data_IF_257955488206
#
_entry.id   IF_257955488206
#
_cell.length_a   1.000
_cell.length_b   1.000
_cell.length_c   1.000
_cell.angle_alpha   90.00
_cell.angle_beta   90.00
_cell.angle_gamma   90.00
#
_symmetry.space_group_name_H-M   'P 1'
#
loop_
_entity.id
_entity.type
_entity.pdbx_description
1 polymer ?
#
# COMPACT_ATOMS: atom_id res chain seq x y z
N UNK A 1 -3.97 -1.51 -21.07
CA UNK A 1 -3.29 -0.49 -21.38
C UNK A 1 -3.44 0.95 -21.44
N UNK A 2 -4.93 1.09 -22.66
CA UNK A 2 -5.72 1.93 -22.33
C UNK A 2 -5.86 2.48 -21.26
N UNK A 3 -6.69 1.52 -19.98
CA UNK A 3 -6.85 2.52 -19.24
C UNK A 3 -6.57 3.00 -18.13
N UNK A 4 -4.87 2.07 -18.23
CA UNK A 4 -3.68 2.98 -17.46
C UNK A 4 -3.33 4.03 -18.24
N UNK A 5 -3.50 4.48 -19.65
CA UNK A 5 -2.94 5.82 -20.25
C UNK A 5 -4.04 6.91 -20.06
N UNK A 6 -5.20 6.43 -20.06
CA UNK A 6 -6.26 7.16 -19.61
C UNK A 6 -6.50 7.96 -17.98
N UNK A 7 -5.79 6.86 -17.08
CA UNK A 7 -6.04 7.29 -15.87
C UNK A 7 -4.70 8.19 -15.62
N UNK A 8 -3.67 7.61 -16.00
CA UNK A 8 -2.33 8.84 -15.97
C UNK A 8 -3.09 10.01 -16.65
N UNK A 9 -3.52 10.52 -17.70
CA UNK A 9 -3.98 11.74 -17.98
C UNK A 9 -4.55 12.30 -17.44
N UNK A 10 -5.38 11.30 -16.66
CA UNK A 10 -6.83 11.91 -15.99
C UNK A 10 -6.45 12.56 -14.33
N UNK A 11 -5.54 12.02 -13.90
CA UNK A 11 -4.88 11.94 -12.59
C UNK A 11 -3.94 13.93 -12.94
N UNK A 12 -3.12 13.69 -14.04
CA UNK A 12 -2.30 14.89 -14.67
C UNK A 12 -2.97 16.46 -14.46
N UNK A 13 -4.29 16.06 -15.15
CA UNK A 13 -5.29 17.36 -15.59
C UNK A 13 -6.28 17.50 -14.10
N UNK A 14 -6.20 16.72 -13.04
CA UNK A 14 -6.94 16.80 -11.48
C UNK A 14 -6.78 18.08 -11.16
N UNK A 15 -7.78 18.63 -11.07
CA UNK A 15 -7.93 20.26 -9.62
C UNK A 15 -8.31 19.48 -8.36
N UNK A 16 -8.76 18.49 -8.32
CA UNK A 16 -8.93 17.86 -7.24
C UNK A 16 -8.39 16.76 -6.48
N UNK A 17 -8.18 16.47 -5.45
CA UNK A 17 -8.23 15.27 -4.47
C UNK A 17 -9.14 14.13 -4.53
N UNK A 18 -10.40 14.49 -4.91
CA UNK A 18 -11.49 13.51 -5.09
C UNK A 18 -11.26 12.79 -6.19
N UNK A 19 -11.20 13.54 -7.31
CA UNK A 19 -10.56 12.98 -8.54
C UNK A 19 -9.61 11.71 -8.56
N UNK A 20 -8.75 12.60 -8.07
CA UNK A 20 -7.21 11.48 -7.98
C UNK A 20 -7.81 10.29 -7.30
N UNK A 21 -8.74 10.18 -6.24
CA UNK A 21 -8.99 9.24 -5.19
C UNK A 21 -10.49 8.04 -6.05
N UNK A 22 -10.76 8.53 -6.93
CA UNK A 22 -11.85 7.66 -7.78
C UNK A 22 -11.02 7.28 -9.14
N UNK A 23 -10.15 7.92 -9.40
CA UNK A 23 -9.38 7.19 -10.55
C UNK A 23 -8.48 6.32 -9.76
N UNK A 24 -7.96 6.47 -8.85
CA UNK A 24 -6.96 5.24 -8.39
C UNK A 24 -8.34 4.02 -7.63
N UNK A 25 -9.01 4.25 -6.90
CA UNK A 25 -10.09 3.34 -6.76
C UNK A 25 -10.68 2.65 -7.83
N UNK A 26 -11.16 3.38 -8.96
CA UNK A 26 -11.18 2.87 -10.35
C UNK A 26 -10.57 2.19 -11.06
N UNK A 27 -8.80 2.03 -11.16
CA UNK A 27 -8.15 1.37 -10.78
C UNK A 27 -7.31 -0.11 -10.37
N UNK A 28 -7.73 0.03 -9.27
CA UNK A 28 -8.08 -0.74 -8.04
C UNK A 28 -9.29 -1.79 -8.66
N UNK A 29 -10.25 -1.50 -8.73
CA UNK A 29 -11.00 -2.36 -9.08
C UNK A 29 -10.85 -3.05 -10.34
N UNK A 30 -10.03 -2.61 -11.77
CA UNK A 30 -9.55 -3.23 -12.96
C UNK A 30 -8.83 -4.28 -12.48
N UNK A 31 -7.82 -4.01 -11.59
CA UNK A 31 -7.00 -4.98 -11.63
C UNK A 31 -7.01 -6.12 -10.14
N UNK A 32 -8.53 -6.03 -10.09
CA UNK A 32 -8.94 -6.91 -9.35
C UNK A 32 -8.31 -7.05 -7.92
N UNK A 33 -7.97 -5.67 -7.21
CA UNK A 33 -7.27 -5.60 -5.79
C UNK A 33 -8.14 -5.15 -5.42
N UNK A 34 -8.21 -4.99 -3.77
CA UNK A 34 -9.17 -4.51 -3.15
C UNK A 34 -9.04 -3.20 -2.28
N UNK A 35 -7.40 -2.67 -2.10
CA UNK A 35 -6.71 -2.04 -1.48
C UNK A 35 -5.73 -1.05 -2.45
N UNK A 36 -5.67 -0.07 -2.45
CA UNK A 36 -4.47 0.96 -2.85
C UNK A 36 -3.79 1.95 -1.56
N UNK A 37 -2.84 2.52 -1.88
CA UNK A 37 -2.11 3.66 -1.00
C UNK A 37 -1.22 4.22 -1.89
N UNK A 38 -1.37 5.32 -2.12
CA UNK A 38 -0.70 6.57 -2.82
C UNK A 38 -0.37 7.64 -1.76
N UNK A 39 0.82 7.88 -1.60
CA UNK A 39 2.13 8.29 -0.65
C UNK A 39 2.66 8.73 -1.43
N UNK A 40 2.62 10.61 -0.92
CA UNK A 40 3.25 11.91 -2.13
C UNK A 40 4.20 12.29 -0.74
N UNK A 41 5.64 12.04 -0.78
CA UNK A 41 6.39 13.23 -0.26
C UNK A 41 6.73 14.46 -0.88
N UNK A 42 5.98 15.49 -0.41
CA UNK A 42 6.43 16.88 -0.78
C UNK A 42 7.19 17.53 0.27
N UNK A 43 8.27 18.40 -0.39
CA UNK A 43 9.22 18.68 0.64
C UNK A 43 8.75 20.11 0.74
N UNK A 44 8.63 20.28 2.44
CA UNK A 44 8.30 21.34 2.94
C UNK A 44 9.28 22.44 2.87
N UNK A 45 10.46 21.94 3.30
CA UNK A 45 11.78 22.72 3.29
C UNK A 45 13.10 21.81 3.07
N UNK A 46 14.02 22.41 3.14
CA UNK A 46 15.31 21.23 3.18
C UNK A 46 15.36 20.38 4.06
N UNK A 47 14.85 20.57 5.08
CA UNK A 47 15.42 19.36 6.04
C UNK A 47 13.76 18.29 6.49
N UNK A 48 12.33 18.92 6.04
CA UNK A 48 11.09 18.51 6.08
C UNK A 48 10.47 18.63 4.69
N UNK A 49 10.01 16.64 4.62
CA UNK A 49 8.61 16.76 4.14
C UNK A 49 7.69 16.84 4.29
N UNK A 50 6.55 16.74 3.99
CA UNK A 50 5.31 16.27 4.27
C UNK A 50 4.95 15.18 3.76
N UNK A 51 4.06 14.34 4.10
CA UNK A 51 3.69 12.66 3.28
C UNK A 51 1.80 13.29 3.45
N UNK A 52 1.47 13.01 1.74
CA UNK A 52 0.01 13.28 2.09
C UNK A 52 -0.15 11.85 1.61
N UNK A 53 -0.78 11.10 2.06
CA UNK A 53 -1.83 9.88 1.59
C UNK A 53 -3.01 9.63 1.72
N UNK A 54 -3.48 8.79 -0.38
CA UNK A 54 -4.81 8.71 -0.69
C UNK A 54 -4.53 7.22 -0.31
N UNK A 55 -5.97 6.61 0.13
CA UNK A 55 -5.67 5.28 0.38
C UNK A 55 -7.53 4.74 0.65
N UNK A 56 -8.08 3.69 0.54
CA UNK A 56 -8.90 3.08 0.76
C UNK A 56 -8.71 1.98 2.07
N UNK A 57 -7.77 2.06 2.79
CA UNK A 57 -7.99 0.67 4.00
C UNK A 57 -8.83 1.32 5.24
N UNK A 58 -9.11 0.18 5.68
CA UNK A 58 -9.77 0.54 6.95
C UNK A 58 -9.51 1.52 8.28
N UNK A 59 -10.34 2.71 8.42
CA UNK A 59 -9.57 3.10 9.35
C UNK A 59 -9.16 3.13 10.61
N UNK A 60 -9.70 1.83 11.04
CA UNK A 60 -8.89 1.43 12.46
C UNK A 60 -7.01 0.65 12.48
N UNK A 61 -7.35 0.27 10.61
CA UNK A 61 -6.11 -0.05 10.41
C UNK A 61 -4.93 1.18 9.84
N UNK A 62 -5.71 2.09 9.67
CA UNK A 62 -4.74 3.33 8.95
C UNK A 62 -4.43 4.41 10.37
N UNK A 63 -5.16 4.19 11.40
CA UNK A 63 -5.20 5.21 12.59
C UNK A 63 -4.21 4.09 13.13
N UNK A 64 -4.29 3.25 13.73
CA UNK A 64 -3.33 1.66 14.36
C UNK A 64 -2.10 1.70 13.34
N UNK A 65 -2.04 1.75 12.00
CA UNK A 65 -0.52 2.10 11.69
C UNK A 65 0.47 3.19 11.91
N UNK A 66 -0.48 4.22 11.56
CA UNK A 66 -0.24 5.53 12.42
C UNK A 66 1.08 5.78 13.74
N UNK A 67 -0.70 5.30 15.01
CA UNK A 67 -0.13 5.62 15.93
C UNK A 67 1.11 5.14 16.67
N UNK A 68 1.27 3.64 15.87
CA UNK A 68 2.32 2.73 16.18
C UNK A 68 3.43 3.37 15.19
N UNK A 69 4.21 4.04 14.69
CA UNK A 69 4.71 4.49 13.87
C UNK A 69 5.30 3.32 12.57
N UNK A 70 4.52 2.58 12.33
CA UNK A 70 4.89 1.12 11.26
C UNK A 70 5.44 1.79 10.38
N UNK A 71 5.50 2.67 9.76
CA UNK A 71 6.54 3.01 8.47
C UNK A 71 7.71 3.34 8.40
N UNK A 72 8.13 3.18 10.22
CA UNK A 72 9.88 3.35 10.48
C UNK A 72 9.93 1.85 10.18
N UNK A 73 9.43 0.97 10.23
CA UNK A 73 9.99 -0.41 10.14
C UNK A 73 9.01 -1.65 8.86
N UNK A 74 8.36 -0.43 7.93
CA UNK A 74 7.67 -1.30 7.27
C UNK A 74 9.19 -1.32 5.90
N UNK A 75 8.90 -2.74 5.37
CA UNK A 75 9.91 -3.33 4.63
C UNK A 75 9.58 -2.92 2.99
N UNK A 76 8.22 -2.36 3.07
CA UNK A 76 7.70 -1.98 1.68
C UNK A 76 8.23 -0.07 1.60
N UNK A 77 7.54 0.73 2.53
CA UNK A 77 8.33 2.12 2.73
C UNK A 77 9.45 2.04 2.53
N UNK A 78 10.46 1.62 2.99
CA UNK A 78 12.02 1.74 2.86
C UNK A 78 12.33 0.99 1.55
N UNK A 79 11.65 0.20 0.83
CA UNK A 79 12.26 -0.03 -0.58
C UNK A 79 11.74 1.13 -1.77
N UNK A 80 10.76 1.63 -0.85
CA UNK A 80 9.91 3.17 -1.89
C UNK A 80 10.92 4.23 -1.84
N UNK A 81 11.43 4.25 -0.95
CA UNK A 81 12.63 5.09 -0.47
C UNK A 81 13.94 4.94 -0.95
N UNK A 82 14.50 3.57 -1.30
CA UNK A 82 15.40 3.52 -1.53
C UNK A 82 15.95 3.07 -3.08
N UNK A 83 14.42 2.46 -3.85
CA UNK A 83 14.56 1.78 -4.96
C UNK A 83 13.65 2.32 -5.69
N UNK A 84 13.80 2.50 -7.37
CA UNK A 84 13.24 3.04 -8.32
C UNK A 84 12.26 1.50 -8.88
N UNK A 85 12.48 0.62 -8.89
CA UNK A 85 12.31 -0.86 -9.23
C UNK A 85 10.60 -1.22 -8.50
N UNK A 86 9.55 -1.37 -9.28
CA UNK A 86 8.67 -1.91 -8.40
C UNK A 86 8.88 -3.47 -7.72
N UNK A 87 7.95 -3.43 -6.46
CA UNK A 87 8.30 -4.49 -6.03
C UNK A 87 7.12 -5.62 -5.89
N UNK A 88 6.92 -6.77 -6.07
CA UNK A 88 6.02 -7.94 -5.73
C UNK A 88 6.40 -8.14 -3.97
N UNK A 89 5.73 -7.78 -3.37
CA UNK A 89 5.86 -8.03 -1.44
C UNK A 89 5.89 -9.30 -1.17
N UNK A 90 5.13 -10.54 -1.96
CA UNK A 90 4.60 -11.87 -1.16
C UNK A 90 5.87 -12.26 -1.91
N UNK A 91 6.52 -12.05 -2.60
CA UNK A 91 7.96 -12.77 -3.25
C UNK A 91 9.55 -12.72 -2.45
N UNK A 92 9.40 -11.40 -2.13
CA UNK A 92 10.64 -11.01 -1.22
C UNK A 92 10.44 -11.49 0.25
N UNK A 93 9.63 -11.85 0.76
CA UNK A 93 9.47 -12.26 1.92
C UNK A 93 9.04 -14.11 2.26
N UNK A 94 8.67 -14.80 0.85
CA UNK A 94 9.30 -16.47 1.41
C UNK A 94 10.71 -16.56 1.98
N UNK A 95 10.80 -16.67 3.36
CA UNK A 95 12.08 -17.15 3.82
C UNK A 95 12.49 -18.32 3.41
N UNK A 96 13.51 -18.83 3.05
CA UNK A 96 14.35 -20.59 3.19
C UNK A 96 14.11 -20.56 5.01
N UNK A 97 13.06 -21.32 5.44
CA UNK A 97 12.53 -21.72 6.78
C UNK A 97 13.71 -21.96 7.55
N UNK A 98 14.40 -21.41 8.00
CA UNK A 98 15.31 -22.05 8.94
C UNK A 98 15.74 -20.85 10.20
N UNK A 99 15.00 -21.09 11.89
CA UNK A 99 15.39 -20.09 12.62
C UNK A 99 15.24 -18.81 12.65
N UNK A 100 13.70 -18.49 12.91
CA UNK A 100 13.73 -17.19 13.64
C UNK A 100 12.66 -17.48 14.72
N UNK A 101 12.53 -16.55 15.73
CA UNK A 101 11.58 -16.90 17.13
C UNK A 101 10.80 -16.66 16.63
N UNK A 102 9.84 -16.97 17.42
CA UNK A 102 7.99 -16.74 17.39
C UNK A 102 7.68 -15.79 17.75
N UNK A 103 7.93 -14.38 17.63
CA UNK A 103 7.72 -13.25 17.84
C UNK A 103 7.98 -12.60 16.31
N UNK A 104 8.99 -12.75 15.59
CA UNK A 104 9.07 -12.48 14.55
C UNK A 104 8.11 -13.13 13.30
N UNK A 105 7.26 -14.23 13.85
CA UNK A 105 6.32 -15.49 13.52
C UNK A 105 5.21 -14.59 13.66
N UNK A 106 5.35 -13.61 14.66
CA UNK A 106 3.81 -12.81 14.58
C UNK A 106 3.33 -11.60 14.38
N UNK A 107 4.63 -11.24 14.13
CA UNK A 107 4.74 -9.73 13.00
C UNK A 107 4.48 -10.53 11.77
N UNK A 108 4.96 -11.28 11.11
CA UNK A 108 4.85 -11.97 9.58
C UNK A 108 3.34 -12.28 9.23
N UNK A 109 2.61 -12.81 10.70
CA UNK A 109 1.15 -13.31 10.28
C UNK A 109 0.30 -12.31 11.53
N UNK A 110 1.08 -10.90 11.13
CA UNK A 110 -0.46 -9.87 11.70
C UNK A 110 -0.43 -9.32 10.30
N UNK A 111 0.71 -8.99 8.92
CA UNK A 111 0.48 -8.55 7.69
C UNK A 111 -0.04 -9.66 7.05
N UNK A 112 -0.69 -11.08 7.09
CA UNK A 112 -1.98 -11.35 6.12
C UNK A 112 -3.04 -11.47 6.37
N UNK A 113 -3.60 -10.97 7.73
CA UNK A 113 -5.04 -10.76 7.94
C UNK A 113 -5.74 -9.09 6.76
N UNK A 114 -4.87 -8.37 6.23
CA UNK A 114 -4.55 -7.17 5.78
C UNK A 114 -5.17 -7.61 4.26
N UNK A 115 -4.94 -8.62 3.53
CA UNK A 115 -6.02 -9.30 2.56
C UNK A 115 -7.59 -9.70 2.80
N UNK A 116 -8.36 -9.21 3.03
CA UNK A 116 -9.33 -9.54 3.23
C UNK A 116 -10.49 -8.97 1.62
N UNK A 117 -9.84 -9.26 0.34
CA UNK A 117 -10.59 -10.07 0.02
C UNK A 117 -10.26 -11.55 -0.79
N UNK A 118 -10.45 -12.47 -1.42
CA UNK A 118 -11.83 -13.28 -1.41
C UNK A 118 -12.09 -14.31 -2.37
N UNK A 119 -11.92 -15.84 -1.05
CA UNK A 119 -11.87 -16.59 -1.59
C UNK A 119 -12.26 -18.12 -0.73
N UNK A 120 -13.18 -17.70 0.08
CA UNK A 120 -14.10 -19.30 0.62
C UNK A 120 -15.35 -19.02 1.47
N UNK A 121 -16.14 -18.37 0.68
CA UNK A 121 -17.63 -18.12 1.50
C UNK A 121 -18.20 -19.15 0.05
N UNK A 122 -18.12 -20.20 -0.48
CA UNK A 122 -18.82 -21.00 -0.94
C UNK A 122 -17.98 -22.09 -1.25
N UNK A 123 -18.17 -23.37 -0.16
CA UNK A 123 -18.30 -24.80 -0.50
C UNK A 123 -18.97 -25.62 0.77
N UNK A 124 -20.28 -26.33 0.12
CA UNK A 124 -20.81 -26.73 1.28
C UNK A 124 -22.06 -26.00 2.36
#
# INVERSE_FOLDING_TARGET
MEKIIKCIETISEADSTVLIEQELLSLTQFFDYDFYLLGLSVPESVARSKVLIYNNYPTDWREYYDNNNLANVDPIVKHCFENTEPIHWHQKWTPMVGHISSFLKWLIQLMPRISACRSRLHQG
#
